data_IF_245577693307
#
_entry.id   IF_245577693307
#
_cell.length_a   1.000
_cell.length_b   1.000
_cell.length_c   1.000
_cell.angle_alpha   90.00
_cell.angle_beta   90.00
_cell.angle_gamma   90.00
#
_symmetry.space_group_name_H-M   'P 1'
#
loop_
_entity.id
_entity.type
_entity.pdbx_description
1 polymer ?
2 polymer ?
3 water ?
#
# COMPACT_ATOMS: atom_id res chain seq x y z
N UNK A 1 1.79 8.32 -7.34
CA UNK A 1 1.62 7.73 -8.67
C UNK A 1 2.47 8.56 -9.64
N UNK A 2 3.40 7.91 -10.27
CA UNK A 2 4.29 8.53 -11.27
C UNK A 2 3.59 8.25 -12.62
N UNK A 3 3.50 9.23 -13.48
CA UNK A 3 2.95 9.20 -14.80
C UNK A 3 1.44 9.06 -14.90
N UNK A 4 0.71 9.46 -13.89
CA UNK A 4 -0.75 9.42 -13.94
C UNK A 4 -1.31 10.81 -14.33
N UNK A 5 -2.58 10.96 -14.11
CA UNK A 5 -3.46 12.10 -14.36
C UNK A 5 -4.32 12.33 -13.12
N UNK A 6 -4.81 13.54 -12.88
CA UNK A 6 -5.68 13.72 -11.70
C UNK A 6 -6.98 12.96 -11.97
N UNK A 7 -7.49 12.18 -11.05
CA UNK A 7 -8.74 11.43 -11.20
C UNK A 7 -9.94 12.38 -11.08
N UNK A 8 -11.01 11.91 -11.74
CA UNK A 8 -12.29 12.67 -11.69
C UNK A 8 -12.73 12.56 -10.22
N UNK A 9 -13.34 13.63 -9.75
CA UNK A 9 -13.76 13.75 -8.35
C UNK A 9 -14.60 12.62 -7.78
N UNK A 10 -15.21 11.83 -8.63
CA UNK A 10 -16.08 10.72 -8.20
C UNK A 10 -15.67 9.39 -8.81
N UNK A 11 -14.51 9.36 -9.43
CA UNK A 11 -14.05 8.16 -10.09
C UNK A 11 -13.79 6.98 -9.16
N UNK A 12 -13.23 7.23 -7.98
CA UNK A 12 -12.90 6.09 -7.05
C UNK A 12 -13.37 6.30 -5.64
N UNK A 13 -14.70 6.22 -5.41
CA UNK A 13 -15.35 6.50 -4.14
C UNK A 13 -14.94 5.71 -2.93
N UNK A 14 -14.18 4.66 -3.18
CA UNK A 14 -13.74 3.80 -2.08
C UNK A 14 -12.35 4.23 -1.58
N UNK A 15 -11.66 5.08 -2.29
CA UNK A 15 -10.31 5.58 -1.91
C UNK A 15 -10.39 6.45 -0.65
N UNK A 16 -9.54 6.05 0.30
CA UNK A 16 -9.43 6.79 1.58
C UNK A 16 -7.98 7.30 1.74
N UNK A 17 -7.91 8.34 2.60
CA UNK A 17 -6.57 8.86 2.97
C UNK A 17 -6.41 8.44 4.47
N UNK A 18 -5.33 7.72 4.72
CA UNK A 18 -5.03 7.32 6.10
C UNK A 18 -4.02 8.39 6.62
N UNK A 19 -4.39 9.02 7.72
CA UNK A 19 -3.54 10.10 8.28
C UNK A 19 -3.15 9.92 9.73
N UNK A 20 -1.95 10.40 10.08
CA UNK A 20 -1.50 10.32 11.48
C UNK A 20 -1.40 11.70 12.12
N UNK A 21 -1.64 11.69 13.43
CA UNK A 21 -1.54 12.94 14.20
C UNK A 21 -0.04 13.28 14.36
N UNK A 22 0.29 14.39 13.72
CA UNK A 22 1.60 15.01 13.60
C UNK A 22 1.70 16.42 14.22
N UNK A 23 1.89 16.40 15.53
CA UNK A 23 2.03 17.56 16.40
C UNK A 23 0.62 17.95 16.90
N UNK A 24 -0.07 18.70 16.08
CA UNK A 24 -1.44 19.14 16.33
C UNK A 24 -2.20 18.92 15.01
N UNK A 25 -1.33 18.79 14.03
CA UNK A 25 -1.73 18.57 12.64
C UNK A 25 -1.78 17.05 12.35
N UNK A 26 -2.32 16.82 11.16
CA UNK A 26 -2.50 15.45 10.63
C UNK A 26 -1.67 15.35 9.36
N UNK A 27 -1.07 14.18 9.18
CA UNK A 27 -0.24 13.98 8.01
C UNK A 27 -0.75 12.80 7.19
N UNK A 28 -0.93 13.03 5.90
CA UNK A 28 -1.34 11.94 4.98
C UNK A 28 -0.17 10.93 4.98
N UNK A 29 -0.51 9.65 5.25
CA UNK A 29 0.52 8.61 5.26
C UNK A 29 0.33 7.49 4.20
N UNK A 30 -0.92 7.07 4.00
CA UNK A 30 -1.16 5.95 3.07
C UNK A 30 -2.57 6.05 2.48
N UNK A 31 -2.79 5.13 1.52
CA UNK A 31 -4.13 5.01 0.88
C UNK A 31 -4.82 3.89 1.74
N UNK A 32 -6.00 3.56 1.33
CA UNK A 32 -6.85 2.49 1.94
C UNK A 32 -8.08 2.45 0.99
N UNK A 33 -8.86 1.42 1.25
CA UNK A 33 -10.12 1.18 0.49
C UNK A 33 -11.22 0.99 1.52
N UNK A 34 -12.31 1.67 1.33
CA UNK A 34 -13.49 1.56 2.24
C UNK A 34 -14.18 0.25 1.76
N UNK A 35 -14.22 -0.73 2.67
CA UNK A 35 -14.80 -2.04 2.39
C UNK A 35 -16.10 -2.29 3.10
N UNK A 36 -16.41 -1.59 4.14
CA UNK A 36 -17.66 -1.63 4.92
C UNK A 36 -17.85 -0.16 5.37
N UNK A 37 -19.02 0.17 5.85
CA UNK A 37 -19.21 1.59 6.25
C UNK A 37 -18.31 1.91 7.45
N UNK A 38 -17.93 0.88 8.17
CA UNK A 38 -17.07 1.06 9.36
C UNK A 38 -15.76 0.27 9.24
N UNK A 39 -15.39 -0.20 8.05
CA UNK A 39 -14.11 -0.93 7.92
C UNK A 39 -13.31 -0.36 6.75
N UNK A 40 -11.99 -0.36 6.93
CA UNK A 40 -11.08 0.08 5.86
C UNK A 40 -9.95 -0.94 5.65
N UNK A 41 -9.56 -1.22 4.43
CA UNK A 41 -8.45 -2.14 4.12
C UNK A 41 -7.20 -1.35 3.71
N UNK A 42 -6.07 -1.66 4.33
CA UNK A 42 -4.78 -0.97 4.04
C UNK A 42 -3.66 -1.98 4.09
N UNK A 43 -2.42 -1.52 4.02
CA UNK A 43 -1.20 -2.27 4.12
C UNK A 43 -0.84 -2.36 5.64
N UNK A 44 -0.30 -3.50 6.01
CA UNK A 44 0.16 -3.70 7.43
C UNK A 44 1.28 -2.69 7.76
N UNK A 45 2.22 -2.49 6.85
CA UNK A 45 3.34 -1.53 7.10
C UNK A 45 2.91 -0.10 7.35
N UNK A 46 1.69 0.28 7.11
CA UNK A 46 1.16 1.62 7.32
C UNK A 46 0.60 1.83 8.74
N UNK A 47 0.17 0.74 9.38
CA UNK A 47 -0.48 0.87 10.68
C UNK A 47 0.20 0.08 11.78
N UNK A 48 1.35 -0.43 11.43
CA UNK A 48 2.18 -1.24 12.34
C UNK A 48 3.13 -0.32 13.13
N UNK A 49 2.61 0.80 13.57
CA UNK A 49 3.37 1.78 14.35
C UNK A 49 2.42 2.37 15.38
N UNK A 50 3.00 2.86 16.46
CA UNK A 50 2.20 3.47 17.55
C UNK A 50 1.92 4.95 17.27
N UNK A 51 1.00 5.23 16.36
CA UNK A 51 0.57 6.57 15.94
C UNK A 51 -0.96 6.60 16.18
N UNK A 52 -1.50 7.80 16.20
CA UNK A 52 -2.94 8.03 16.31
C UNK A 52 -3.38 8.26 14.84
N UNK A 53 -4.33 7.42 14.47
CA UNK A 53 -4.82 7.43 13.08
C UNK A 53 -6.22 7.96 12.92
N UNK A 54 -6.44 8.42 11.69
CA UNK A 54 -7.77 8.90 11.27
C UNK A 54 -7.82 8.53 9.76
N UNK A 55 -9.06 8.51 9.32
CA UNK A 55 -9.34 8.23 7.91
C UNK A 55 -10.23 9.36 7.39
N UNK A 56 -9.99 9.72 6.15
CA UNK A 56 -10.74 10.75 5.44
C UNK A 56 -11.30 10.04 4.17
N UNK A 57 -12.60 10.20 4.09
CA UNK A 57 -13.44 9.66 3.01
C UNK A 57 -13.96 10.87 2.22
N UNK A 58 -14.12 10.61 0.93
CA UNK A 58 -14.61 11.64 -0.02
C UNK A 58 -13.54 12.71 -0.20
N UNK A 59 -12.29 12.30 -0.04
CA UNK A 59 -11.17 13.24 -0.20
C UNK A 59 -10.82 13.36 -1.68
N UNK A 60 -10.49 14.55 -2.13
CA UNK A 60 -10.04 14.79 -3.50
C UNK A 60 -8.70 15.56 -3.43
N UNK A 61 -8.78 16.78 -2.96
CA UNK A 61 -7.56 17.64 -2.83
C UNK A 61 -7.15 17.60 -1.36
N UNK A 62 -5.93 17.17 -1.09
CA UNK A 62 -5.44 17.11 0.31
C UNK A 62 -5.31 18.48 0.99
N UNK A 63 -5.12 19.54 0.23
CA UNK A 63 -4.91 20.86 0.84
C UNK A 63 -6.14 21.73 0.93
N UNK A 64 -7.22 21.39 0.29
CA UNK A 64 -8.46 22.21 0.31
C UNK A 64 -9.67 21.36 0.71
N UNK A 65 -10.57 22.08 1.36
CA UNK A 65 -11.88 21.54 1.81
C UNK A 65 -12.73 21.60 0.50
N UNK A 66 -13.13 20.42 0.08
CA UNK A 66 -13.88 20.23 -1.17
C UNK A 66 -15.38 20.29 -0.81
N UNK A 67 -15.64 19.97 0.44
CA UNK A 67 -16.93 19.90 1.09
C UNK A 67 -17.49 18.49 1.07
N UNK A 68 -16.82 17.56 0.42
CA UNK A 68 -17.30 16.18 0.27
C UNK A 68 -16.74 15.16 1.24
N UNK A 69 -15.81 15.61 2.07
CA UNK A 69 -15.08 14.79 3.00
C UNK A 69 -15.73 14.47 4.32
N UNK A 70 -15.42 13.31 4.85
CA UNK A 70 -15.87 12.93 6.21
C UNK A 70 -14.58 12.51 6.92
N UNK A 71 -14.44 12.93 8.17
CA UNK A 71 -13.25 12.59 9.00
C UNK A 71 -13.73 11.61 10.07
N UNK A 72 -12.99 10.52 10.27
CA UNK A 72 -13.40 9.50 11.24
C UNK A 72 -12.15 8.95 11.94
N UNK A 73 -12.31 8.77 13.24
CA UNK A 73 -11.19 8.21 14.02
C UNK A 73 -11.16 6.70 13.74
N UNK A 74 -10.00 6.09 13.97
CA UNK A 74 -9.76 4.66 13.83
C UNK A 74 -10.00 3.98 15.19
N UNK A 75 -10.97 3.09 15.29
CA UNK A 75 -11.30 2.35 16.49
C UNK A 75 -10.52 1.07 16.74
N UNK A 76 -10.27 0.21 15.78
CA UNK A 76 -9.52 -1.03 15.92
C UNK A 76 -8.60 -1.19 14.70
N UNK A 77 -7.44 -1.71 15.03
CA UNK A 77 -6.38 -2.04 14.09
C UNK A 77 -6.08 -3.56 14.20
N UNK A 78 -6.32 -4.20 13.06
CA UNK A 78 -6.10 -5.66 12.96
C UNK A 78 -5.11 -5.94 11.85
N UNK A 79 -3.90 -6.30 12.22
CA UNK A 79 -2.79 -6.62 11.31
C UNK A 79 -2.78 -8.10 10.99
N UNK A 80 -2.43 -8.50 9.77
CA UNK A 80 -2.42 -9.94 9.48
C UNK A 80 -1.48 -10.63 10.47
N UNK A 81 -1.96 -11.72 11.12
CA UNK A 81 -1.16 -12.48 12.06
C UNK A 81 0.17 -13.00 11.50
N UNK A 82 0.36 -13.14 10.20
CA UNK A 82 1.63 -13.64 9.69
C UNK A 82 2.59 -12.54 9.25
N UNK A 83 2.16 -11.32 9.41
CA UNK A 83 2.94 -10.13 9.04
C UNK A 83 4.14 -9.96 9.97
N UNK A 84 5.27 -9.82 9.35
CA UNK A 84 6.62 -9.60 9.86
C UNK A 84 7.10 -8.18 9.42
N UNK A 85 7.08 -7.22 10.30
CA UNK A 85 7.41 -5.81 10.15
C UNK A 85 8.61 -5.40 9.29
N UNK A 86 9.56 -6.29 9.26
CA UNK A 86 10.83 -6.30 8.63
C UNK A 86 10.97 -6.75 7.18
N UNK A 87 10.18 -7.76 6.94
CA UNK A 87 10.11 -8.50 5.71
C UNK A 87 8.83 -8.14 4.97
N UNK A 88 8.94 -7.22 4.03
CA UNK A 88 7.70 -6.91 3.25
C UNK A 88 7.65 -7.92 2.09
N UNK A 89 8.78 -8.55 1.77
CA UNK A 89 8.77 -9.51 0.63
C UNK A 89 8.15 -10.84 1.04
N UNK A 90 8.08 -11.05 2.35
CA UNK A 90 7.46 -12.29 2.87
C UNK A 90 5.95 -12.26 2.60
N UNK A 91 5.36 -11.09 2.40
CA UNK A 91 3.91 -11.00 2.13
C UNK A 91 3.15 -10.71 3.41
N UNK A 92 1.84 -10.93 3.38
CA UNK A 92 0.89 -10.75 4.45
C UNK A 92 0.83 -9.26 4.82
N UNK A 93 1.08 -8.48 3.77
CA UNK A 93 1.03 -7.00 3.99
C UNK A 93 -0.41 -6.52 3.84
N UNK A 94 -1.18 -6.72 4.87
CA UNK A 94 -2.60 -6.30 4.88
C UNK A 94 -3.11 -6.09 6.28
N UNK A 95 -3.91 -5.07 6.49
CA UNK A 95 -4.49 -4.74 7.78
C UNK A 95 -5.91 -4.16 7.54
N UNK A 96 -6.76 -4.33 8.51
CA UNK A 96 -8.13 -3.87 8.54
C UNK A 96 -8.27 -2.93 9.74
N UNK A 97 -8.93 -1.82 9.52
CA UNK A 97 -9.13 -0.81 10.56
C UNK A 97 -10.64 -0.69 10.77
N UNK A 98 -11.04 -0.70 12.00
CA UNK A 98 -12.44 -0.51 12.38
C UNK A 98 -12.61 1.00 12.67
N UNK A 99 -13.52 1.64 11.97
CA UNK A 99 -13.77 3.07 12.15
C UNK A 99 -14.60 3.25 13.42
N UNK A 100 -14.30 4.41 14.02
CA UNK A 100 -14.92 4.87 15.24
C UNK A 100 -16.42 5.02 15.07
N UNK A 101 -16.76 5.16 13.81
CA UNK A 101 -18.14 5.41 13.35
C UNK A 101 -18.29 5.01 11.88
N UNK A 102 -19.54 4.75 11.53
CA UNK A 102 -19.96 4.34 10.18
C UNK A 102 -20.10 5.60 9.31
N UNK A 103 -19.58 5.52 8.09
CA UNK A 103 -19.65 6.68 7.17
C UNK A 103 -21.01 6.75 6.47
N UNK A 104 -21.31 7.90 5.91
CA UNK A 104 -22.54 8.08 5.13
C UNK A 104 -22.12 7.90 3.65
N UNK A 105 -22.82 7.01 2.97
CA UNK A 105 -22.52 6.75 1.54
C UNK A 105 -23.30 7.81 0.75
N UNK A 106 -22.66 8.21 -0.33
CA UNK A 106 -23.15 9.21 -1.28
C UNK A 106 -22.33 9.01 -2.56
N UNK A 107 -22.49 9.95 -3.47
CA UNK A 107 -21.87 10.00 -4.80
C UNK A 107 -20.35 9.90 -4.79
N UNK A 108 -19.79 10.30 -3.67
CA UNK A 108 -18.37 10.41 -3.37
C UNK A 108 -17.79 9.41 -2.39
N UNK A 109 -18.66 8.79 -1.61
CA UNK A 109 -18.25 7.81 -0.60
C UNK A 109 -19.03 6.53 -0.89
N UNK A 110 -18.35 5.51 -1.33
CA UNK A 110 -18.94 4.20 -1.69
C UNK A 110 -18.04 3.04 -1.29
N UNK A 111 -18.63 1.86 -1.07
CA UNK A 111 -17.83 0.71 -0.65
C UNK A 111 -17.01 0.16 -1.81
N UNK A 112 -15.85 -0.35 -1.50
CA UNK A 112 -14.93 -1.00 -2.47
C UNK A 112 -15.43 -2.49 -2.57
N UNK A 113 -15.37 -2.96 -3.80
CA UNK A 113 -15.83 -4.34 -4.12
C UNK A 113 -14.64 -5.27 -4.21
N UNK A 114 -14.65 -6.27 -3.35
CA UNK A 114 -13.51 -7.24 -3.38
C UNK A 114 -13.81 -8.43 -4.32
N UNK A 115 -12.73 -9.03 -4.79
CA UNK A 115 -12.82 -10.19 -5.68
C UNK A 115 -13.25 -11.45 -4.93
N UNK A 116 -13.80 -12.40 -5.73
CA UNK A 116 -14.21 -13.74 -5.22
C UNK A 116 -12.87 -14.38 -4.81
N UNK A 117 -12.84 -15.06 -3.72
CA UNK A 117 -11.62 -15.73 -3.20
C UNK A 117 -10.95 -16.51 -4.31
N UNK A 118 -9.64 -16.46 -4.46
CA UNK A 118 -8.85 -17.12 -5.44
C UNK A 118 -8.78 -16.54 -6.82
N UNK A 119 -9.53 -15.49 -7.14
CA UNK A 119 -9.50 -14.88 -8.47
C UNK A 119 -8.06 -14.43 -8.84
N UNK A 120 -7.65 -14.93 -10.00
CA UNK A 120 -6.36 -14.68 -10.64
C UNK A 120 -6.64 -14.02 -12.02
N UNK A 121 -6.01 -12.85 -12.17
CA UNK A 121 -6.13 -12.05 -13.39
C UNK A 121 -5.07 -12.52 -14.39
N UNK A 122 -5.57 -12.57 -15.62
CA UNK A 122 -4.65 -12.98 -16.72
C UNK A 122 -3.64 -11.84 -16.88
N UNK A 123 -2.62 -12.14 -17.65
CA UNK A 123 -1.55 -11.20 -18.00
C UNK A 123 -2.18 -10.00 -18.70
N UNK A 124 -1.79 -8.82 -18.28
CA UNK A 124 -2.23 -7.60 -18.92
C UNK A 124 -3.68 -7.17 -18.72
N UNK A 125 -4.21 -7.54 -17.58
CA UNK A 125 -5.58 -7.13 -17.28
C UNK A 125 -5.51 -5.59 -17.04
N UNK A 126 -6.57 -4.93 -17.43
CA UNK A 126 -6.70 -3.47 -17.23
C UNK A 126 -7.02 -3.14 -15.77
N UNK A 127 -6.04 -2.44 -15.19
CA UNK A 127 -6.06 -1.92 -13.84
C UNK A 127 -5.60 -0.43 -13.81
N UNK A 128 -6.03 0.17 -12.72
CA UNK A 128 -5.79 1.53 -12.32
C UNK A 128 -5.38 1.58 -10.81
N UNK A 129 -4.25 2.20 -10.62
CA UNK A 129 -3.72 2.53 -9.30
C UNK A 129 -4.15 4.00 -9.02
N UNK A 130 -4.52 4.27 -7.77
CA UNK A 130 -4.89 5.64 -7.41
C UNK A 130 -4.11 5.95 -6.12
N UNK A 131 -3.87 7.25 -5.90
CA UNK A 131 -3.20 7.66 -4.66
C UNK A 131 -2.69 9.10 -4.69
N UNK A 132 -2.28 9.49 -3.46
CA UNK A 132 -1.74 10.85 -3.31
C UNK A 132 -0.21 10.78 -3.21
N UNK A 133 0.40 9.71 -3.69
CA UNK A 133 1.85 9.55 -3.62
C UNK A 133 2.72 10.42 -4.48
N UNK A 134 4.03 10.36 -4.19
CA UNK A 134 5.01 11.12 -4.97
C UNK A 134 4.63 10.93 -6.46
N UNK A 135 4.80 12.06 -7.13
CA UNK A 135 4.52 12.07 -8.58
C UNK A 135 5.81 11.88 -9.31
N UNK A 136 6.89 11.74 -8.56
CA UNK A 136 8.18 11.43 -9.25
C UNK A 136 9.12 10.85 -8.20
N UNK A 137 10.07 10.02 -8.69
CA UNK A 137 11.00 9.44 -7.72
C UNK A 137 11.63 10.63 -6.93
N UNK A 138 11.57 10.54 -5.62
CA UNK A 138 12.12 11.62 -4.76
C UNK A 138 11.44 12.95 -4.98
N UNK A 139 10.20 12.97 -5.46
CA UNK A 139 9.44 14.19 -5.72
C UNK A 139 8.57 14.58 -4.54
N UNK A 140 7.44 15.22 -4.82
CA UNK A 140 6.53 15.62 -3.70
C UNK A 140 5.20 14.82 -3.86
N UNK A 141 4.53 14.70 -2.71
CA UNK A 141 3.21 14.06 -2.66
C UNK A 141 2.26 14.86 -3.60
N UNK A 142 1.36 14.20 -4.28
CA UNK A 142 0.37 14.91 -5.11
C UNK A 142 -0.59 15.56 -4.14
N UNK A 143 -1.23 16.59 -4.61
CA UNK A 143 -2.22 17.37 -3.80
C UNK A 143 -3.62 16.82 -4.10
N UNK A 144 -3.79 16.49 -5.39
CA UNK A 144 -5.07 15.94 -5.89
C UNK A 144 -4.90 14.44 -6.20
N UNK A 145 -5.97 13.67 -6.00
CA UNK A 145 -5.92 12.22 -6.27
C UNK A 145 -5.57 12.00 -7.75
N UNK A 146 -4.56 11.16 -7.92
CA UNK A 146 -4.03 10.81 -9.23
C UNK A 146 -4.44 9.35 -9.51
N UNK A 147 -4.38 9.04 -10.78
CA UNK A 147 -4.69 7.69 -11.26
C UNK A 147 -3.80 7.41 -12.44
N UNK A 148 -3.41 6.16 -12.59
CA UNK A 148 -2.61 5.75 -13.74
C UNK A 148 -3.02 4.31 -14.12
N UNK A 149 -3.04 4.17 -15.44
CA UNK A 149 -3.32 2.85 -16.06
C UNK A 149 -2.07 1.98 -15.86
N UNK A 150 -2.31 0.87 -15.15
CA UNK A 150 -1.27 -0.12 -14.82
C UNK A 150 -1.78 -1.56 -15.02
N UNK A 151 -1.45 -2.19 -16.11
CA UNK A 151 -1.90 -3.57 -16.35
C UNK A 151 -1.01 -4.60 -15.66
N UNK A 152 -1.64 -5.72 -15.34
CA UNK A 152 -1.07 -6.91 -14.73
C UNK A 152 0.08 -7.53 -15.50
N UNK A 153 1.00 -8.05 -14.72
CA UNK A 153 2.16 -8.82 -15.20
C UNK A 153 1.87 -10.14 -14.41
N UNK A 154 1.46 -11.16 -15.12
CA UNK A 154 1.12 -12.45 -14.41
C UNK A 154 2.32 -12.95 -13.64
N UNK A 155 2.09 -13.83 -12.70
CA UNK A 155 3.10 -14.38 -11.82
C UNK A 155 4.33 -14.98 -12.48
N UNK A 156 4.12 -15.77 -13.50
CA UNK A 156 5.14 -16.52 -14.24
C UNK A 156 6.18 -15.60 -14.83
N UNK A 157 5.66 -14.46 -15.23
CA UNK A 157 6.41 -13.38 -15.84
C UNK A 157 7.07 -12.50 -14.74
N UNK A 158 6.26 -12.02 -13.82
CA UNK A 158 6.71 -11.20 -12.71
C UNK A 158 7.85 -11.83 -11.91
N UNK A 159 7.73 -13.12 -11.65
CA UNK A 159 8.74 -13.88 -10.91
C UNK A 159 9.90 -14.31 -11.79
N UNK A 160 9.91 -13.96 -13.06
CA UNK A 160 11.06 -14.34 -13.93
C UNK A 160 12.20 -13.41 -13.45
N UNK A 161 13.41 -13.86 -13.77
CA UNK A 161 14.62 -13.16 -13.30
C UNK A 161 14.83 -11.76 -13.82
N UNK A 162 14.30 -11.39 -14.96
CA UNK A 162 14.44 -10.02 -15.52
C UNK A 162 13.45 -9.07 -14.85
N UNK A 163 12.47 -9.65 -14.17
CA UNK A 163 11.47 -8.94 -13.38
C UNK A 163 11.83 -8.99 -11.88
N UNK A 164 10.97 -9.54 -11.04
CA UNK A 164 11.26 -9.59 -9.60
C UNK A 164 11.82 -10.93 -9.14
N UNK A 165 11.99 -11.88 -10.06
CA UNK A 165 12.57 -13.20 -9.62
C UNK A 165 11.85 -13.66 -8.35
N UNK A 166 12.65 -14.28 -7.47
CA UNK A 166 12.19 -14.84 -6.19
C UNK A 166 11.61 -13.85 -5.22
N UNK A 167 11.67 -12.56 -5.46
CA UNK A 167 11.09 -11.57 -4.54
C UNK A 167 9.57 -11.61 -4.43
N UNK A 168 8.90 -11.75 -5.56
CA UNK A 168 7.44 -11.78 -5.71
C UNK A 168 6.91 -13.20 -5.45
N UNK A 169 5.86 -13.20 -4.63
CA UNK A 169 5.13 -14.41 -4.18
C UNK A 169 3.80 -14.47 -4.96
N UNK A 170 3.27 -15.68 -4.97
CA UNK A 170 1.99 -15.94 -5.64
C UNK A 170 0.87 -15.26 -4.86
N UNK A 171 1.19 -14.75 -3.65
CA UNK A 171 0.14 -14.05 -2.86
C UNK A 171 0.10 -12.55 -3.16
N UNK A 172 0.87 -12.17 -4.14
CA UNK A 172 0.99 -10.77 -4.59
C UNK A 172 0.61 -10.67 -6.07
N UNK A 173 0.34 -9.46 -6.48
CA UNK A 173 0.01 -9.02 -7.84
C UNK A 173 1.00 -7.95 -8.35
N UNK A 174 1.56 -8.12 -9.54
CA UNK A 174 2.42 -7.02 -10.08
C UNK A 174 1.64 -6.29 -11.19
N UNK A 175 1.75 -4.97 -11.25
CA UNK A 175 1.08 -4.19 -12.33
C UNK A 175 2.10 -3.15 -12.79
N UNK A 176 2.18 -2.81 -14.05
CA UNK A 176 3.04 -1.77 -14.64
C UNK A 176 4.43 -2.26 -15.03
N UNK A 177 5.44 -1.45 -14.72
CA UNK A 177 6.84 -1.81 -15.00
C UNK A 177 7.30 -1.40 -16.40
N UNK A 178 6.61 -0.38 -16.89
CA UNK A 178 6.90 0.16 -18.23
C UNK A 178 7.96 1.27 -18.14
N UNK A 179 8.32 1.60 -16.90
CA UNK A 179 9.29 2.64 -16.64
C UNK A 179 8.61 4.01 -16.74
N UNK A 180 7.31 4.10 -16.93
CA UNK A 180 6.63 5.39 -17.07
C UNK A 180 5.59 5.61 -15.99
N UNK A 181 4.84 4.54 -15.71
CA UNK A 181 3.75 4.69 -14.73
C UNK A 181 4.04 3.79 -13.55
N UNK A 182 3.69 4.23 -12.37
CA UNK A 182 3.91 3.40 -11.19
C UNK A 182 3.39 4.10 -9.95
N UNK A 183 3.31 3.28 -8.91
CA UNK A 183 2.91 3.80 -7.55
C UNK A 183 4.29 4.34 -7.02
N UNK A 184 4.20 5.14 -5.97
CA UNK A 184 5.44 5.74 -5.40
C UNK A 184 5.13 5.97 -3.93
N UNK A 185 6.13 6.35 -3.12
CA UNK A 185 5.91 6.59 -1.67
C UNK A 185 4.66 7.42 -1.42
N UNK A 186 3.82 6.96 -0.50
CA UNK A 186 2.59 7.56 -0.04
C UNK A 186 1.34 6.96 -0.74
N UNK A 187 1.58 6.04 -1.68
CA UNK A 187 0.53 5.31 -2.42
C UNK A 187 0.22 3.97 -1.67
N UNK A 188 1.17 3.46 -0.92
CA UNK A 188 1.04 2.23 -0.17
C UNK A 188 -0.35 2.15 0.49
N UNK A 189 -0.80 0.92 0.62
CA UNK A 189 -2.06 0.58 1.27
C UNK A 189 -3.28 0.92 0.43
N UNK A 190 -3.06 1.63 -0.68
CA UNK A 190 -4.28 2.00 -1.51
C UNK A 190 -4.65 0.91 -2.52
N UNK A 191 -5.80 1.07 -3.18
CA UNK A 191 -6.24 0.09 -4.19
C UNK A 191 -5.53 0.03 -5.51
N UNK A 192 -5.71 -1.13 -6.14
CA UNK A 192 -5.37 -1.50 -7.52
C UNK A 192 -6.81 -1.97 -8.02
N UNK A 193 -7.45 -1.18 -8.83
CA UNK A 193 -8.80 -1.40 -9.32
C UNK A 193 -8.76 -2.13 -10.67
N UNK A 194 -9.40 -3.31 -10.77
CA UNK A 194 -9.32 -3.98 -12.09
C UNK A 194 -10.72 -4.23 -12.67
N UNK A 195 -10.67 -4.16 -14.00
CA UNK A 195 -11.93 -4.38 -14.76
C UNK A 195 -11.79 -5.79 -15.38
N UNK A 196 -12.75 -6.57 -14.94
CA UNK A 196 -12.92 -8.01 -15.23
C UNK A 196 -14.43 -8.25 -15.45
N UNK A 197 -14.74 -8.73 -16.65
CA UNK A 197 -16.10 -9.02 -17.13
C UNK A 197 -17.08 -7.85 -16.93
N UNK A 198 -16.67 -6.63 -17.25
CA UNK A 198 -17.46 -5.43 -17.12
C UNK A 198 -17.72 -4.91 -15.72
N UNK A 199 -16.97 -5.39 -14.74
CA UNK A 199 -17.10 -5.01 -13.31
C UNK A 199 -15.69 -4.77 -12.72
N UNK A 200 -15.65 -3.68 -11.94
CA UNK A 200 -14.44 -3.26 -11.21
C UNK A 200 -14.38 -3.90 -9.84
N UNK A 201 -13.24 -4.30 -9.36
CA UNK A 201 -13.16 -4.84 -7.98
C UNK A 201 -11.72 -4.43 -7.57
N UNK A 202 -11.57 -4.44 -6.26
CA UNK A 202 -10.27 -4.09 -5.68
C UNK A 202 -9.48 -5.40 -5.51
N UNK A 203 -8.55 -5.59 -6.42
CA UNK A 203 -7.65 -6.71 -6.45
C UNK A 203 -6.30 -6.52 -5.76
N UNK A 204 -5.85 -5.28 -5.54
CA UNK A 204 -4.51 -5.13 -4.89
C UNK A 204 -4.55 -4.06 -3.79
N UNK A 205 -3.56 -4.21 -2.93
CA UNK A 205 -3.21 -3.30 -1.84
C UNK A 205 -1.73 -2.88 -2.13
N UNK A 206 -1.49 -1.63 -2.54
CA UNK A 206 -0.09 -1.21 -2.83
C UNK A 206 0.83 -1.56 -1.67
N UNK A 207 1.88 -2.26 -2.06
CA UNK A 207 2.91 -2.72 -1.13
C UNK A 207 4.29 -2.08 -1.25
N UNK A 208 4.98 -2.40 -2.32
CA UNK A 208 6.38 -1.97 -2.50
C UNK A 208 6.72 -1.74 -3.96
N UNK A 209 7.86 -1.08 -4.15
CA UNK A 209 8.47 -0.67 -5.40
C UNK A 209 9.96 -0.96 -5.26
N UNK A 210 10.64 -0.73 -6.36
CA UNK A 210 12.08 -0.93 -6.38
C UNK A 210 12.79 0.11 -5.50
N UNK A 211 13.97 -0.30 -5.05
CA UNK A 211 14.85 0.60 -4.27
C UNK A 211 15.54 1.59 -5.24
N UNK A 212 15.71 1.22 -6.48
CA UNK A 212 16.31 2.07 -7.51
C UNK A 212 15.40 3.22 -7.99
N UNK A 213 14.12 3.15 -7.73
CA UNK A 213 13.13 4.15 -8.10
C UNK A 213 11.70 3.54 -8.13
N UNK A 214 10.75 4.44 -8.26
CA UNK A 214 9.33 4.14 -8.36
C UNK A 214 9.03 3.55 -9.75
N UNK A 215 9.27 4.33 -10.78
CA UNK A 215 9.03 3.86 -12.18
C UNK A 215 10.31 3.27 -12.74
N UNK A 216 10.53 1.99 -12.62
CA UNK A 216 11.77 1.36 -13.15
C UNK A 216 11.26 0.26 -14.10
N UNK A 217 11.80 0.34 -15.29
CA UNK A 217 11.50 -0.58 -16.40
C UNK A 217 11.75 -1.99 -15.89
N UNK A 218 10.70 -2.81 -15.99
CA UNK A 218 10.67 -4.20 -15.56
C UNK A 218 10.78 -4.41 -14.06
N UNK A 219 10.31 -3.41 -13.36
CA UNK A 219 10.22 -3.42 -11.90
C UNK A 219 8.81 -2.86 -11.61
N UNK A 220 7.81 -3.74 -11.82
CA UNK A 220 6.42 -3.33 -11.61
C UNK A 220 6.13 -3.02 -10.14
N UNK A 221 5.01 -2.33 -9.92
CA UNK A 221 4.55 -2.07 -8.55
C UNK A 221 3.96 -3.45 -8.08
N UNK A 222 4.26 -3.70 -6.83
CA UNK A 222 3.81 -4.98 -6.20
C UNK A 222 2.72 -4.65 -5.20
N UNK A 223 1.67 -5.44 -5.21
CA UNK A 223 0.50 -5.31 -4.34
C UNK A 223 0.24 -6.73 -3.73
N UNK A 224 -0.44 -6.68 -2.62
CA UNK A 224 -0.94 -7.84 -1.87
C UNK A 224 -2.19 -8.29 -2.67
N UNK A 225 -2.19 -9.55 -3.05
CA UNK A 225 -3.41 -10.05 -3.85
C UNK A 225 -4.54 -10.26 -2.88
N UNK A 226 -5.51 -9.37 -2.88
CA UNK A 226 -6.68 -9.39 -2.02
C UNK A 226 -7.45 -10.74 -2.02
N UNK A 227 -7.61 -11.25 -3.22
CA UNK A 227 -8.34 -12.52 -3.47
C UNK A 227 -7.79 -13.66 -2.64
N UNK A 228 -6.54 -13.59 -2.22
CA UNK A 228 -5.90 -14.56 -1.36
C UNK A 228 -6.27 -14.42 0.11
N UNK A 229 -6.93 -13.37 0.54
CA UNK A 229 -7.27 -13.12 1.94
C UNK A 229 -8.72 -12.99 2.29
N UNK A 230 -9.58 -13.22 1.30
CA UNK A 230 -11.01 -13.10 1.51
C UNK A 230 -11.51 -13.79 2.78
N UNK A 231 -11.08 -15.02 3.06
CA UNK A 231 -11.54 -15.71 4.29
C UNK A 231 -11.00 -15.04 5.56
N UNK A 232 -9.74 -14.60 5.49
CA UNK A 232 -9.17 -13.88 6.65
C UNK A 232 -10.04 -12.66 6.93
N UNK A 233 -10.31 -11.89 5.89
CA UNK A 233 -11.08 -10.64 5.85
C UNK A 233 -12.45 -10.80 6.50
N UNK A 234 -13.06 -11.84 5.97
CA UNK A 234 -14.38 -12.35 6.34
C UNK A 234 -14.46 -12.72 7.82
N UNK A 235 -13.45 -13.39 8.35
CA UNK A 235 -13.49 -13.75 9.78
C UNK A 235 -13.22 -12.51 10.67
N UNK A 236 -12.25 -11.67 10.34
CA UNK A 236 -11.94 -10.48 11.16
C UNK A 236 -13.15 -9.60 11.40
N UNK A 237 -13.75 -9.29 10.26
CA UNK A 237 -14.92 -8.38 10.23
C UNK A 237 -16.12 -8.94 10.98
N UNK A 238 -16.31 -10.24 10.83
CA UNK A 238 -17.41 -10.98 11.44
C UNK A 238 -17.33 -10.97 12.95
N UNK A 239 -16.10 -10.96 13.44
CA UNK A 239 -15.78 -11.01 14.85
C UNK A 239 -15.12 -9.81 15.50
N UNK A 240 -15.10 -8.64 14.89
CA UNK A 240 -14.48 -7.44 15.47
C UNK A 240 -15.38 -6.22 15.29
N UNK B 11 32.06 0.23 13.67
CA UNK B 11 30.94 0.01 14.59
C UNK B 11 30.60 -1.48 14.52
N UNK B 12 30.70 -1.90 13.27
CA UNK B 12 30.44 -3.26 12.88
C UNK B 12 31.55 -3.78 11.98
N UNK B 13 31.91 -5.00 12.31
CA UNK B 13 32.92 -5.74 11.55
C UNK B 13 32.46 -6.04 10.13
N UNK B 14 31.21 -6.44 9.92
CA UNK B 14 30.80 -6.79 8.55
C UNK B 14 29.89 -5.87 7.80
N UNK B 15 29.47 -6.32 6.60
CA UNK B 15 28.59 -5.53 5.76
C UNK B 15 27.12 -5.92 5.90
N UNK B 16 26.36 -4.90 5.56
CA UNK B 16 24.89 -4.99 5.53
C UNK B 16 24.53 -5.58 4.16
N UNK B 17 23.42 -6.28 4.18
CA UNK B 17 22.90 -6.84 2.91
C UNK B 17 22.25 -5.71 2.09
N UNK B 18 22.24 -5.85 0.76
CA UNK B 18 21.53 -4.88 -0.07
C UNK B 18 20.06 -5.39 -0.06
N UNK B 19 19.19 -4.44 0.00
CA UNK B 19 17.72 -4.79 0.00
C UNK B 19 17.21 -4.01 -1.21
N UNK B 20 16.73 -4.69 -2.27
CA UNK B 20 16.26 -3.89 -3.42
C UNK B 20 14.79 -3.58 -3.49
N UNK B 21 14.02 -3.73 -2.45
CA UNK B 21 12.60 -3.35 -2.47
C UNK B 21 12.42 -2.29 -1.35
N UNK B 22 11.49 -1.39 -1.61
CA UNK B 22 11.18 -0.32 -0.68
C UNK B 22 9.65 -0.26 -0.48
N UNK B 23 9.22 -0.21 0.76
CA UNK B 23 7.73 -0.09 0.97
C UNK B 23 7.39 1.28 0.36
N UNK B 24 6.21 1.41 -0.16
CA UNK B 24 5.86 2.64 -0.88
C UNK B 24 5.29 3.70 0.06
N UNK B 25 5.97 3.81 1.21
CA UNK B 25 5.67 4.75 2.30
C UNK B 25 6.94 5.59 2.67
N UNK B 26 6.62 6.83 2.91
CA UNK B 26 7.54 7.89 3.33
C UNK B 26 7.78 7.74 4.84
N UNK B 27 9.03 7.89 5.24
CA UNK B 27 9.44 7.86 6.64
C UNK B 27 9.01 6.58 7.37
N UNK B 28 9.42 5.43 6.89
CA UNK B 28 9.04 4.17 7.56
C UNK B 28 9.74 4.16 8.92
N UNK B 29 9.10 3.47 9.87
CA UNK B 29 9.59 3.32 11.24
C UNK B 29 10.88 2.52 11.33
N UNK B 30 11.79 3.10 12.12
CA UNK B 30 13.14 2.49 12.34
C UNK B 30 13.12 1.60 13.59
N UNK B 31 13.76 0.45 13.43
CA UNK B 31 13.79 -0.50 14.57
C UNK B 31 15.14 -0.52 15.25
N UNK B 32 16.04 0.31 14.77
CA UNK B 32 17.39 0.49 15.31
C UNK B 32 18.03 1.69 14.58
N UNK B 33 19.11 2.21 15.17
CA UNK B 33 19.82 3.35 14.51
C UNK B 33 21.31 2.98 14.38
N UNK B 34 21.75 2.25 15.40
CA UNK B 34 23.13 1.78 15.51
C UNK B 34 23.10 0.23 15.57
N UNK B 35 24.21 -0.27 15.09
CA UNK B 35 24.50 -1.71 15.05
C UNK B 35 24.34 -2.18 16.52
N UNK B 36 24.57 -1.19 17.38
CA UNK B 36 24.50 -1.52 18.81
C UNK B 36 23.11 -1.73 19.36
N UNK B 37 22.13 -1.43 18.54
CA UNK B 37 20.70 -1.56 18.89
C UNK B 37 20.26 -2.97 18.53
N UNK B 38 21.27 -3.65 18.04
CA UNK B 38 21.12 -5.03 17.56
C UNK B 38 21.98 -6.00 18.35
N UNK B 39 21.36 -7.12 18.67
CA UNK B 39 22.03 -8.21 19.40
C UNK B 39 23.03 -8.95 18.51
N UNK B 40 24.02 -9.52 19.18
CA UNK B 40 25.09 -10.31 18.61
C UNK B 40 25.77 -9.62 17.44
N UNK B 41 25.64 -10.24 16.28
CA UNK B 41 26.22 -9.70 15.01
C UNK B 41 25.16 -8.77 14.48
N UNK B 42 25.19 -7.76 15.37
CA UNK B 42 24.42 -6.56 15.43
C UNK B 42 24.69 -5.75 14.19
N UNK B 43 23.73 -5.78 13.26
CA UNK B 43 24.01 -4.85 12.13
C UNK B 43 22.72 -4.03 11.96
N UNK B 44 22.80 -2.74 12.25
CA UNK B 44 21.61 -1.90 12.01
C UNK B 44 21.80 -1.57 10.50
N UNK B 45 20.81 -1.91 9.71
CA UNK B 45 20.89 -1.72 8.25
C UNK B 45 19.51 -1.23 7.78
N UNK B 46 19.56 -0.81 6.55
CA UNK B 46 18.41 -0.29 5.76
C UNK B 46 17.69 -1.53 5.23
N UNK B 47 16.50 -1.74 5.73
CA UNK B 47 15.67 -2.88 5.35
C UNK B 47 14.73 -2.48 4.20
N UNK B 48 13.71 -3.30 4.03
CA UNK B 48 12.64 -3.16 3.05
C UNK B 48 11.63 -2.07 3.45
N UNK B 49 11.52 -1.74 4.72
CA UNK B 49 10.61 -0.69 5.22
C UNK B 49 11.14 -0.04 6.50
N UNK B 50 12.31 0.54 6.44
CA UNK B 50 12.92 1.17 7.65
C UNK B 50 14.16 0.39 8.06
N UNK B 51 14.84 0.86 9.09
CA UNK B 51 16.07 0.21 9.57
C UNK B 51 15.72 -0.92 10.55
N UNK B 52 16.43 -2.01 10.29
CA UNK B 52 16.31 -3.26 11.02
C UNK B 52 17.68 -3.90 11.19
N UNK B 53 17.75 -4.90 12.03
CA UNK B 53 18.91 -5.67 12.44
C UNK B 53 19.15 -6.89 11.58
N UNK B 54 20.22 -6.84 10.80
CA UNK B 54 20.60 -7.92 9.87
C UNK B 54 21.86 -8.63 10.37
N UNK B 55 21.99 -9.83 9.84
CA UNK B 55 23.19 -10.65 10.02
C UNK B 55 24.08 -10.09 8.88
N UNK B 56 25.29 -9.68 9.19
CA UNK B 56 26.22 -9.11 8.20
C UNK B 56 26.71 -10.06 7.13
N UNK B 57 27.67 -9.62 6.33
CA UNK B 57 28.29 -10.30 5.21
C UNK B 57 29.80 -10.02 5.10
#
# INVERSE_FOLDING_TARGET
VVGGTEAQRNSWPSQISLQYRSGSSWAHTCGGTLIRQNWVMTAAHCVDRELTFRVVVGEHNLNQNNGTEQYVGVQKIVVHPYWNTDDVAAGYDIALLRLAQSVTLNSYVQLGVLPRAGTILANNSPCYITGWGLTRTNGQLAQTLQQAYLPTVDYAICSSSSYWGSTVKNSMVCAGGDGVRSGCQGDSGGPLHCLVNGQYAVHGVTSFVSRLGCNVTRKPTVFTRVSAYISWINNVIASN
AQEPVKGPVSTKPGSCPIILIRCAMLNPPNRCLKDTDCPGIKKCCEGSCGMACFVPQ
#
